data_IF_851233958641
#
_entry.id   IF_851233958641
#
_cell.length_a   1.000
_cell.length_b   1.000
_cell.length_c   1.000
_cell.angle_alpha   90.00
_cell.angle_beta   90.00
_cell.angle_gamma   90.00
#
_symmetry.space_group_name_H-M   'P 1'
#
loop_
_entity.id
_entity.type
_entity.pdbx_description
1 polymer ?
#
# COMPACT_ATOMS: atom_id res chain seq x y z
N UNK A 1 10.49 40.94 -38.68
CA UNK A 1 10.40 39.69 -38.79
C UNK A 1 10.79 39.15 -36.98
N UNK A 2 12.21 39.72 -36.79
CA UNK A 2 12.52 39.35 -35.85
C UNK A 2 11.85 39.11 -34.29
N UNK A 3 11.36 40.61 -34.19
CA UNK A 3 10.14 41.07 -32.82
C UNK A 3 9.01 39.73 -32.92
N UNK A 4 8.71 39.27 -34.02
CA UNK A 4 7.51 37.92 -34.35
C UNK A 4 7.87 36.55 -33.34
N UNK A 5 8.92 36.42 -33.86
CA UNK A 5 9.92 35.49 -33.72
C UNK A 5 10.42 35.15 -32.00
N UNK A 6 10.60 36.06 -31.54
CA UNK A 6 10.59 36.37 -30.05
C UNK A 6 9.32 36.36 -29.43
N UNK A 7 8.25 36.55 -29.80
CA UNK A 7 6.91 36.44 -29.29
C UNK A 7 6.11 35.05 -29.23
N UNK A 8 6.78 34.46 -30.44
CA UNK A 8 6.20 32.86 -30.10
C UNK A 8 7.20 32.12 -29.50
N UNK A 9 8.71 32.24 -29.13
CA UNK A 9 8.96 32.12 -27.88
C UNK A 9 8.77 31.87 -26.85
N UNK A 10 8.07 33.05 -26.44
CA UNK A 10 7.34 33.20 -25.30
C UNK A 10 5.97 32.71 -25.14
N UNK A 11 5.41 32.46 -26.44
CA UNK A 11 3.76 31.63 -26.22
C UNK A 11 4.27 29.93 -25.82
N UNK A 12 5.41 29.52 -26.62
CA UNK A 12 5.49 28.49 -26.15
C UNK A 12 5.78 27.60 -24.74
N UNK A 13 6.61 28.31 -24.11
CA UNK A 13 7.16 28.48 -23.18
C UNK A 13 6.28 28.40 -22.21
N UNK A 14 4.64 29.29 -22.27
CA UNK A 14 3.28 29.34 -20.90
C UNK A 14 2.63 28.35 -21.61
N UNK A 15 2.65 27.78 -22.24
CA UNK A 15 1.80 26.27 -23.00
C UNK A 15 2.51 25.17 -21.92
N UNK A 16 3.52 25.02 -21.89
CA UNK A 16 4.86 24.02 -21.73
C UNK A 16 4.52 23.69 -19.91
N UNK A 17 3.54 24.39 -18.87
CA UNK A 17 3.68 24.13 -17.60
C UNK A 17 2.08 24.74 -17.45
N UNK A 18 1.33 23.59 -17.92
CA UNK A 18 0.12 22.72 -17.08
C UNK A 18 0.61 21.55 -16.45
N UNK A 19 0.96 21.52 -15.70
CA UNK A 19 1.09 20.25 -14.91
C UNK A 19 -0.45 20.09 -14.48
N UNK A 20 -0.80 19.01 -15.06
CA UNK A 20 -2.21 18.58 -15.13
C UNK A 20 -1.80 17.64 -13.89
N UNK A 21 -2.02 18.55 -12.57
CA UNK A 21 -2.55 17.72 -11.32
C UNK A 21 -3.99 17.39 -11.65
N UNK A 22 -3.93 16.69 -12.56
CA UNK A 22 -5.71 16.49 -12.03
C UNK A 22 -5.94 15.18 -11.31
N UNK A 23 -7.17 15.50 -10.45
CA UNK A 23 -7.96 14.58 -9.90
C UNK A 23 -8.06 13.45 -10.64
N UNK A 24 -8.03 12.33 -9.93
CA UNK A 24 -8.89 11.23 -10.77
C UNK A 24 -10.21 10.79 -10.25
N UNK A 25 -10.90 10.94 -10.28
CA UNK A 25 -12.48 10.87 -10.26
C UNK A 25 -12.75 9.61 -10.33
N UNK A 26 -12.32 8.73 -11.31
CA UNK A 26 -12.29 7.30 -11.22
C UNK A 26 -11.73 6.59 -10.66
N UNK A 27 -10.57 6.73 -10.23
CA UNK A 27 -9.72 5.78 -9.36
C UNK A 27 -10.06 6.30 -8.21
N UNK A 28 -10.66 7.35 -7.65
CA UNK A 28 -10.48 7.60 -6.37
C UNK A 28 -12.40 7.47 -6.12
N UNK A 29 -13.12 7.15 -6.90
CA UNK A 29 -14.30 6.06 -6.82
C UNK A 29 -14.54 4.83 -6.05
N UNK A 30 -13.48 4.05 -7.10
CA UNK A 30 -12.91 2.44 -7.31
C UNK A 30 -12.57 2.27 -5.69
N UNK A 31 -11.24 3.43 -5.21
CA UNK A 31 -10.85 3.25 -3.99
C UNK A 31 -11.89 3.66 -2.97
N UNK A 32 -12.90 4.71 -2.81
CA UNK A 32 -13.83 4.83 -1.92
C UNK A 32 -14.89 3.58 -1.79
N UNK A 33 -15.38 3.03 -3.22
CA UNK A 33 -16.04 1.78 -2.89
C UNK A 33 -15.59 0.62 -2.23
N UNK A 34 -13.99 0.02 -2.59
CA UNK A 34 -13.28 -0.82 -1.51
C UNK A 34 -13.11 -0.54 -0.50
N UNK A 35 -12.48 0.93 -0.16
CA UNK A 35 -12.59 1.14 1.22
C UNK A 35 -14.20 1.18 2.32
N UNK A 36 -15.06 0.99 1.71
CA UNK A 36 -16.48 0.01 2.40
C UNK A 36 -16.35 -0.95 2.98
N UNK A 37 -15.68 -2.06 2.44
CA UNK A 37 -15.46 -3.87 3.03
C UNK A 37 -14.42 -3.51 4.20
N UNK A 38 -13.65 -2.06 4.40
CA UNK A 38 -12.68 -2.45 5.45
C UNK A 38 -13.24 -1.93 7.02
N UNK A 39 -12.82 -1.77 8.16
CA UNK A 39 -13.24 -1.14 9.20
C UNK A 39 -12.67 0.28 8.83
N UNK A 40 -13.78 1.56 9.87
CA UNK A 40 -13.72 2.70 9.35
C UNK A 40 -12.18 3.37 9.50
N UNK A 41 -11.64 2.82 10.82
CA UNK A 41 -10.12 3.11 11.68
C UNK A 41 -8.81 2.68 10.86
N UNK A 42 -9.31 1.70 9.71
CA UNK A 42 -8.31 1.28 9.12
C UNK A 42 -8.10 1.05 7.85
N UNK A 43 -9.28 2.75 7.56
CA UNK A 43 -9.01 3.22 6.19
C UNK A 43 -9.03 4.50 6.22
N UNK A 44 -8.37 4.96 7.30
CA UNK A 44 -8.32 7.10 7.66
C UNK A 44 -7.29 7.53 7.12
N UNK A 45 -6.44 6.91 6.90
CA UNK A 45 -5.30 7.04 6.56
C UNK A 45 -4.89 7.28 5.03
N UNK A 46 -5.94 6.75 4.40
CA UNK A 46 -5.86 6.83 2.69
C UNK A 46 -6.21 8.04 2.67
N UNK A 47 -5.47 8.36 1.31
CA UNK A 47 -5.89 9.78 0.85
C UNK A 47 -7.92 9.73 0.32
N UNK A 48 -8.17 10.91 0.36
CA UNK A 48 -9.64 11.06 0.07
C UNK A 48 -9.50 11.72 -1.65
N UNK A 49 -8.72 12.47 -2.13
CA UNK A 49 -8.30 12.52 -3.88
C UNK A 49 -6.80 11.93 -4.21
N UNK A 50 -6.78 10.98 -5.04
CA UNK A 50 -5.66 10.60 -5.64
C UNK A 50 -5.37 11.06 -7.00
N UNK A 51 -4.02 11.39 -6.90
CA UNK A 51 -3.86 11.76 -8.66
C UNK A 51 -3.38 10.91 -9.79
N UNK A 52 -2.98 10.90 -11.09
CA UNK A 52 -3.31 10.27 -12.37
C UNK A 52 -2.44 8.78 -11.97
N UNK A 53 -1.30 9.15 -11.61
CA UNK A 53 -0.30 7.93 -11.21
C UNK A 53 -0.28 7.00 -10.43
N UNK A 54 -1.82 6.24 -10.26
CA UNK A 54 -2.51 5.54 -9.41
C UNK A 54 -2.45 3.89 -9.56
N UNK A 55 -1.74 2.87 -8.95
CA UNK A 55 -2.89 1.71 -8.93
C UNK A 55 -3.60 1.48 -7.74
N UNK A 56 -4.68 0.71 -8.05
CA UNK A 56 -5.42 0.24 -6.94
C UNK A 56 -5.87 -1.15 -6.67
N UNK A 57 -5.20 -1.57 -5.54
CA UNK A 57 -5.17 -3.57 -5.80
C UNK A 57 -6.08 -3.73 -4.13
N UNK A 58 -6.59 -4.73 -4.73
CA UNK A 58 -7.22 -5.39 -3.83
C UNK A 58 -7.78 -6.62 -3.67
N UNK A 59 -7.58 -7.13 -2.83
CA UNK A 59 -8.51 -8.76 -2.96
C UNK A 59 -9.46 -8.73 -1.40
N UNK A 60 -11.04 -9.51 -1.78
CA UNK A 60 -11.85 -8.90 -0.74
C UNK A 60 -12.28 -10.29 -1.37
N UNK A 61 -11.86 -11.49 -1.48
CA UNK A 61 -12.41 -12.75 -1.64
C UNK A 61 -12.17 -13.44 -0.11
N UNK A 62 -12.85 -14.37 0.35
CA UNK A 62 -12.84 -15.06 1.58
C UNK A 62 -11.57 -16.16 1.60
N UNK A 63 -11.42 -16.51 0.14
CA UNK A 63 -10.40 -17.55 -0.01
C UNK A 63 -9.39 -17.43 0.71
N UNK A 64 -8.68 -18.79 1.19
CA UNK A 64 -7.60 -18.27 2.00
C UNK A 64 -7.53 -16.85 2.85
N UNK A 65 -8.65 -16.39 3.47
CA UNK A 65 -8.81 -15.47 4.55
C UNK A 65 -7.57 -14.49 4.53
N UNK A 66 -7.34 -13.85 3.06
CA UNK A 66 -6.20 -12.66 2.70
C UNK A 66 -6.57 -11.68 2.20
N UNK A 67 -7.18 -10.61 3.39
CA UNK A 67 -8.11 -9.52 2.49
C UNK A 67 -6.82 -8.17 2.35
N UNK A 68 -7.27 -7.65 1.24
CA UNK A 68 -6.28 -6.64 1.18
C UNK A 68 -6.99 -5.54 0.76
N UNK A 69 -6.29 -4.07 0.44
CA UNK A 69 -6.78 -3.38 -0.01
C UNK A 69 -5.73 -2.03 -0.31
N UNK A 70 -4.81 -1.72 -1.03
CA UNK A 70 -3.24 -1.00 -1.36
C UNK A 70 -3.78 0.06 -2.43
N UNK A 71 -3.27 1.77 -2.09
CA UNK A 71 -3.25 2.59 -3.18
C UNK A 71 -1.56 2.46 -3.21
N UNK A 72 -1.71 2.22 -4.55
CA UNK A 72 -0.02 3.01 -5.04
C UNK A 72 -0.10 4.32 -5.64
N UNK A 73 0.92 4.80 -4.93
CA UNK A 73 1.08 6.54 -5.93
C UNK A 73 2.64 6.34 -6.12
N UNK A 74 2.18 6.81 -7.31
CA UNK A 74 3.90 7.35 -8.25
C UNK A 74 4.02 8.72 -8.61
N UNK A 75 5.53 8.50 -9.27
CA UNK A 75 5.87 10.30 -9.22
C UNK A 75 5.61 11.09 -8.34
N UNK A 76 5.80 10.94 -7.19
CA UNK A 76 5.24 12.08 -6.37
C UNK A 76 6.52 12.75 -6.25
N UNK A 77 5.61 14.14 -6.30
CA UNK A 77 6.80 15.13 -6.17
C UNK A 77 7.68 15.07 -4.58
N UNK A 78 8.62 15.39 -4.05
CA UNK A 78 9.36 15.52 -2.61
C UNK A 78 8.25 16.55 -2.08
N UNK A 79 7.73 17.32 -2.09
CA UNK A 79 6.90 18.45 -1.35
C UNK A 79 5.88 17.68 -1.00
N UNK A 80 5.56 16.28 -1.77
CA UNK A 80 4.10 15.42 -0.92
C UNK A 80 4.19 14.79 -0.38
N UNK A 81 5.47 13.74 -0.26
CA UNK A 81 6.37 12.92 0.26
C UNK A 81 6.50 13.21 1.34
N UNK A 82 7.05 14.81 1.67
CA UNK A 82 7.26 15.66 2.61
C UNK A 82 6.52 15.63 3.29
N UNK A 83 4.66 16.03 3.02
CA UNK A 83 3.38 16.14 3.31
C UNK A 83 3.26 14.84 4.22
N UNK A 84 3.63 13.65 3.26
CA UNK A 84 2.97 12.37 4.15
C UNK A 84 3.69 12.17 4.65
N UNK A 85 5.03 12.33 5.02
CA UNK A 85 6.18 12.44 6.17
C UNK A 85 5.65 12.57 7.61
N UNK A 86 5.10 14.40 7.57
CA UNK A 86 4.75 14.80 8.80
C UNK A 86 3.41 14.29 8.71
N UNK A 87 2.92 13.88 8.62
CA UNK A 87 1.02 13.64 8.76
C UNK A 87 2.13 12.31 9.84
N UNK A 88 3.06 11.56 9.33
CA UNK A 88 3.06 10.15 9.87
C UNK A 88 4.01 10.12 11.26
N UNK A 89 4.42 11.83 11.95
CA UNK A 89 5.30 11.90 12.81
C UNK A 89 4.75 11.65 13.92
N UNK A 90 5.70 10.34 14.89
CA UNK A 90 5.77 9.62 16.03
C UNK A 90 4.84 7.86 15.98
N UNK A 91 4.29 7.87 14.28
CA UNK A 91 4.27 6.71 14.04
C UNK A 91 5.71 5.44 13.99
N UNK A 92 5.21 4.50 14.42
CA UNK A 92 6.37 3.51 14.19
C UNK A 92 6.68 3.44 12.82
N UNK A 93 8.20 3.25 12.89
CA UNK A 93 8.78 2.94 11.35
C UNK A 93 9.81 2.22 11.49
N UNK A 94 9.53 1.21 10.48
CA UNK A 94 10.52 0.08 10.27
C UNK A 94 11.04 0.43 8.81
N UNK A 95 12.37 -0.11 8.62
CA UNK A 95 13.33 -0.26 6.86
C UNK A 95 12.96 -1.01 6.50
N UNK A 96 12.76 -1.62 5.39
CA UNK A 96 12.73 -2.79 4.64
C UNK A 96 14.46 -3.97 5.30
N UNK A 97 14.39 -4.66 4.80
CA UNK A 97 14.90 -5.98 5.20
C UNK A 97 15.19 -5.62 7.28
N UNK A 98 14.50 -4.82 8.00
CA UNK A 98 14.14 -4.92 9.65
C UNK A 98 14.10 -6.36 9.83
N UNK A 99 14.70 -7.27 11.11
CA UNK A 99 14.32 -8.25 11.20
C UNK A 99 13.08 -8.71 11.99
N UNK A 100 12.16 -6.95 12.55
CA UNK A 100 10.74 -6.72 13.31
C UNK A 100 9.85 -7.09 12.40
N UNK A 101 9.97 -6.70 10.83
CA UNK A 101 8.90 -7.28 9.92
C UNK A 101 8.73 -8.52 9.97
N UNK A 102 7.11 -8.99 9.93
CA UNK A 102 6.44 -10.17 10.01
C UNK A 102 5.70 -10.46 8.44
N UNK A 103 6.41 -11.02 7.49
CA UNK A 103 5.56 -10.90 6.15
C UNK A 103 4.34 -11.64 6.05
N UNK A 104 2.97 -11.02 5.93
CA UNK A 104 1.97 -12.02 5.94
C UNK A 104 2.12 -12.69 4.54
N UNK A 105 1.60 -13.80 4.72
CA UNK A 105 1.97 -14.81 3.84
C UNK A 105 2.75 -15.22 2.95
N UNK A 106 4.29 -14.91 3.80
CA UNK A 106 5.63 -14.68 3.04
C UNK A 106 5.84 -15.68 2.19
N UNK A 107 5.43 -17.15 2.13
CA UNK A 107 5.44 -18.06 0.84
C UNK A 107 4.61 -18.02 -0.07
N UNK A 108 3.10 -17.05 -0.15
CA UNK A 108 3.05 -17.34 -1.17
C UNK A 108 3.00 -16.62 -2.38
N UNK A 109 3.07 -17.44 -3.40
CA UNK A 109 3.35 -17.20 -4.54
C UNK A 109 2.39 -17.50 -5.49
N UNK A 110 2.21 -16.23 -6.82
CA UNK A 110 1.63 -16.58 -7.93
C UNK A 110 2.29 -17.36 -8.82
N UNK A 111 1.19 -18.53 -9.28
CA UNK A 111 0.98 -19.45 -10.82
C UNK A 111 0.53 -19.56 -11.51
N UNK A 112 0.49 -18.93 -12.65
CA UNK A 112 -0.20 -19.11 -14.05
C UNK A 112 -1.26 -17.95 -13.52
N UNK A 113 -1.37 -17.26 -12.63
CA UNK A 113 -2.26 -16.22 -12.13
C UNK A 113 -2.88 -16.59 -10.78
N UNK A 114 -2.52 -17.90 -10.36
CA UNK A 114 -3.25 -18.06 -9.01
C UNK A 114 -2.49 -17.82 -7.74
N UNK A 115 -3.02 -17.66 -6.67
CA UNK A 115 -1.91 -17.79 -5.40
C UNK A 115 -2.12 -19.09 -5.22
N UNK A 116 -0.62 -19.62 -4.90
CA UNK A 116 -0.60 -20.90 -4.32
C UNK A 116 0.10 -20.72 -2.83
N UNK A 117 -0.21 -21.34 -1.71
CA UNK A 117 0.57 -21.08 0.13
C UNK A 117 0.93 -22.38 0.42
N UNK A 118 2.10 -22.47 -0.59
CA UNK A 118 3.01 -23.58 0.02
C UNK A 118 2.91 -23.99 1.66
N UNK A 119 2.34 -25.14 2.17
CA UNK A 119 2.86 -25.48 3.50
C UNK A 119 4.16 -25.41 3.84
N UNK A 120 4.14 -24.28 4.97
CA UNK A 120 5.85 -24.13 5.69
C UNK A 120 5.52 -24.13 6.75
N UNK A 121 6.46 -24.62 7.69
CA UNK A 121 6.24 -25.00 9.48
C UNK A 121 6.66 -23.14 9.62
N UNK A 122 5.22 -22.14 9.81
CA UNK A 122 4.67 -21.31 10.67
C UNK A 122 5.43 -21.09 11.86
N UNK A 123 5.79 -21.39 12.63
CA UNK A 123 6.56 -21.67 13.66
C UNK A 123 7.78 -20.94 13.76
N UNK A 124 8.43 -21.00 12.58
CA UNK A 124 9.38 -20.85 12.35
C UNK A 124 9.39 -19.13 12.16
N UNK A 125 8.58 -18.44 11.27
CA UNK A 125 8.43 -17.33 11.38
C UNK A 125 8.69 -16.14 12.52
N UNK A 126 9.61 -15.52 12.29
CA UNK A 126 9.64 -14.19 13.45
C UNK A 126 9.59 -13.08 13.07
N UNK A 127 9.44 -12.67 13.93
CA UNK A 127 8.77 -10.77 13.49
C UNK A 127 7.62 -10.61 14.19
N UNK A 128 7.67 -9.36 14.63
CA UNK A 128 6.48 -8.81 16.13
C UNK A 128 5.45 -7.74 14.54
N UNK A 129 5.86 -7.56 13.66
CA UNK A 129 4.74 -6.52 13.40
C UNK A 129 4.64 -6.54 12.20
N UNK A 130 3.90 -7.42 11.70
CA UNK A 130 2.78 -7.36 10.34
C UNK A 130 2.63 -6.52 9.16
N UNK A 131 3.47 -6.78 8.24
CA UNK A 131 2.96 -6.07 6.95
C UNK A 131 2.92 -6.96 5.55
N UNK A 132 2.26 -6.65 4.57
CA UNK A 132 1.69 -7.14 3.48
C UNK A 132 2.53 -7.54 2.68
N UNK A 133 2.43 -8.70 2.02
CA UNK A 133 3.89 -9.47 0.64
C UNK A 133 4.11 -8.45 0.07
N UNK A 134 2.63 -7.76 -0.63
CA UNK A 134 2.78 -7.11 -1.63
C UNK A 134 3.06 -7.60 -3.26
N UNK A 135 2.60 -9.17 -2.63
CA UNK A 135 2.88 -10.14 -3.95
C UNK A 135 2.19 -9.17 -5.63
N UNK A 136 1.27 -8.59 -5.28
CA UNK A 136 0.11 -8.17 -6.37
C UNK A 136 0.58 -6.81 -6.77
N UNK A 137 1.59 -6.22 -6.71
CA UNK A 137 2.67 -4.95 -6.96
C UNK A 137 4.02 -5.22 -6.96
N UNK A 138 4.37 -5.71 -6.22
CA UNK A 138 6.09 -6.03 -6.51
C UNK A 138 6.38 -6.70 -5.44
N UNK A 139 6.95 -8.17 -5.76
CA UNK A 139 7.13 -8.98 -4.87
C UNK A 139 8.57 -9.12 -3.95
N UNK A 140 8.96 -8.97 -2.81
CA UNK A 140 9.80 -8.74 -1.79
C UNK A 140 10.03 -7.32 -1.67
N UNK A 141 9.55 -6.20 -1.55
CA UNK A 141 9.56 -4.80 -1.59
C UNK A 141 9.76 -4.33 -0.10
N UNK A 142 9.55 -5.60 1.02
CA UNK A 142 9.32 -5.81 2.43
C UNK A 142 11.49 -6.15 2.49
N UNK A 143 12.30 -6.60 1.42
CA UNK A 143 13.41 -6.93 1.53
C UNK A 143 14.44 -5.68 0.95
N UNK A 144 13.76 -4.52 0.25
CA UNK A 144 14.54 -3.38 -0.31
C UNK A 144 14.39 -2.10 1.10
N UNK A 145 15.73 -1.73 1.26
CA UNK A 145 16.24 -1.29 2.40
C UNK A 145 15.64 0.87 1.78
N UNK A 146 15.34 1.07 0.96
CA UNK A 146 14.52 2.19 0.86
C UNK A 146 13.35 2.45 0.89
N UNK A 147 12.81 1.34 1.12
CA UNK A 147 11.17 1.44 1.41
C UNK A 147 11.38 1.84 3.46
N UNK A 148 10.58 2.76 3.70
CA UNK A 148 10.30 2.89 5.03
C UNK A 148 8.94 3.13 5.57
N UNK A 149 8.48 2.02 5.97
CA UNK A 149 7.32 1.29 6.23
C UNK A 149 6.84 1.49 8.14
N UNK A 150 5.94 2.71 8.02
CA UNK A 150 5.07 3.31 8.83
C UNK A 150 3.82 2.64 9.15
N UNK A 151 3.92 2.03 10.33
CA UNK A 151 2.97 0.96 10.82
C UNK A 151 2.19 1.39 11.77
N UNK A 152 0.43 2.21 11.24
CA UNK A 152 -0.30 2.80 12.24
C UNK A 152 -0.86 2.22 12.99
N UNK A 153 -1.11 0.66 13.13
CA UNK A 153 -1.48 -0.31 13.81
C UNK A 153 -1.63 -1.36 13.44
N UNK A 154 -1.51 -2.70 14.26
CA UNK A 154 -1.44 -3.99 14.12
C UNK A 154 -1.58 -4.75 15.09
N UNK A 155 -2.96 -5.45 15.21
CA UNK A 155 -3.46 -6.70 16.45
C UNK A 155 -3.64 -8.13 15.52
N UNK A 156 -3.75 -8.82 16.42
CA UNK A 156 -3.83 -10.40 16.26
C UNK A 156 -4.93 -10.72 16.76
N UNK A 157 -6.36 -10.20 16.42
CA UNK A 157 -7.57 -10.19 17.09
C UNK A 157 -8.36 -10.86 15.85
N UNK A 158 -9.14 -11.88 16.05
CA UNK A 158 -10.44 -12.20 15.14
C UNK A 158 -11.11 -11.25 14.20
N UNK A 159 -11.62 -11.28 13.15
CA UNK A 159 -12.00 -10.39 12.42
C UNK A 159 -13.05 -11.21 11.81
N UNK A 160 -13.93 -10.19 11.63
CA UNK A 160 -15.36 -10.25 10.56
C UNK A 160 -15.21 -9.38 9.46
N UNK A 161 -15.43 -9.90 8.32
CA UNK A 161 -15.93 -9.72 6.80
C UNK A 161 -16.90 -10.30 6.42
N UNK A 162 -17.99 -9.24 5.92
CA UNK A 162 -19.41 -9.48 5.33
C UNK A 162 -20.02 -9.78 6.55
N UNK A 163 -19.85 -10.12 7.60
CA UNK A 163 -20.77 -10.76 8.81
C UNK A 163 -20.05 -12.31 8.88
N UNK A 164 -19.13 -13.14 8.09
CA UNK A 164 -18.26 -14.09 8.43
C UNK A 164 -16.90 -14.18 8.85
N UNK A 165 -16.84 -15.23 9.87
CA UNK A 165 -15.64 -14.78 10.58
C UNK A 165 -14.32 -15.41 9.83
N UNK A 166 -13.76 -14.36 9.94
CA UNK A 166 -12.35 -14.89 9.04
C UNK A 166 -11.52 -15.79 9.74
N UNK A 167 -11.21 -17.09 8.57
CA UNK A 167 -10.61 -18.19 9.52
C UNK A 167 -9.27 -18.22 9.77
N UNK A 168 -8.22 -19.04 10.61
CA UNK A 168 -7.16 -18.66 10.85
C UNK A 168 -6.21 -18.58 9.29
N UNK A 169 -5.16 -17.98 9.66
CA UNK A 169 -4.42 -18.08 7.89
C UNK A 169 -3.11 -18.90 8.75
N UNK A 170 -3.48 -19.94 7.75
CA UNK A 170 -2.23 -21.17 8.15
C UNK A 170 -0.98 -20.95 7.69
N UNK A 171 -1.01 -19.65 6.83
CA UNK A 171 0.77 -19.28 6.11
C UNK A 171 1.44 -18.18 7.65
N UNK A 172 0.76 -17.95 8.52
CA UNK A 172 1.21 -17.29 9.73
C UNK A 172 1.44 -18.22 10.85
N UNK A 173 2.28 -17.40 12.11
CA UNK A 173 2.54 -18.10 13.04
C UNK A 173 1.08 -18.02 14.26
N UNK A 174 1.17 -19.18 14.58
CA UNK A 174 -0.12 -19.45 15.89
C UNK A 174 -0.50 -18.02 16.39
N UNK A 175 0.22 -17.34 17.10
CA UNK A 175 -0.21 -15.71 17.72
C UNK A 175 -0.68 -14.85 16.65
N UNK A 176 -0.36 -14.78 15.15
CA UNK A 176 -0.48 -13.92 13.82
C UNK A 176 -1.61 -14.71 13.13
N UNK A 177 -2.26 -15.71 13.30
CA UNK A 177 -3.23 -16.51 13.03
C UNK A 177 -4.56 -16.12 12.40
N UNK A 178 -4.32 -14.69 13.47
CA UNK A 178 -5.13 -13.92 12.60
C UNK A 178 -5.22 -12.51 13.02
N UNK A 179 -5.57 -11.62 12.27
CA UNK A 179 -5.22 -9.78 12.53
C UNK A 179 -5.24 -8.82 11.33
N UNK A 180 -5.45 -8.03 12.07
CA UNK A 180 -4.93 -6.96 10.67
C UNK A 180 -3.98 -6.07 10.52
N UNK A 181 -3.56 -5.55 9.76
CA UNK A 181 -1.99 -4.37 9.82
C UNK A 181 -2.65 -3.31 8.41
N UNK A 182 -2.12 -1.77 9.26
CA UNK A 182 -2.71 -0.85 7.90
C UNK A 182 -1.41 0.36 8.25
N UNK A 183 -1.20 1.05 7.26
CA UNK A 183 -0.34 1.94 7.43
C UNK A 183 0.50 2.50 5.88
N UNK A 184 1.50 2.99 6.26
CA UNK A 184 1.92 3.95 4.60
C UNK A 184 3.55 3.22 4.61
N UNK A 185 3.87 3.33 3.36
CA UNK A 185 4.92 2.84 2.75
C UNK A 185 5.50 3.23 2.29
N UNK A 186 6.51 4.05 2.43
CA UNK A 186 7.21 4.96 1.32
C UNK A 186 8.63 5.18 0.82
N UNK A 187 8.94 4.82 -0.66
CA UNK A 187 10.87 4.74 -1.25
C UNK A 187 10.55 6.54 -1.49
N UNK A 188 11.30 7.47 -1.11
CA UNK A 188 12.03 8.36 -1.56
C UNK A 188 12.63 8.50 -3.17
N UNK A 189 13.25 7.29 -3.47
CA UNK A 189 13.95 7.55 -4.27
C UNK A 189 13.44 7.11 -5.83
N UNK A 190 11.97 6.01 -5.59
CA UNK A 190 11.57 5.74 -6.31
C UNK A 190 9.97 6.68 -6.27
N UNK A 191 10.07 7.78 -5.75
CA UNK A 191 9.20 8.63 -5.60
C UNK A 191 7.66 8.18 -5.42
N UNK A 192 7.75 7.18 -4.61
CA UNK A 192 6.27 5.99 -4.51
C UNK A 192 5.93 5.67 -3.23
N UNK A 193 4.40 5.87 -2.59
CA UNK A 193 3.59 6.23 -1.52
C UNK A 193 2.87 4.84 -1.67
N UNK A 194 2.92 3.50 -0.71
CA UNK A 194 1.85 2.76 -0.61
C UNK A 194 1.11 2.93 0.49
N UNK A 195 -0.21 2.95 0.38
CA UNK A 195 -1.04 2.66 1.60
C UNK A 195 -1.85 1.69 1.52
N UNK A 196 -2.05 1.00 2.83
CA UNK A 196 -2.67 -0.26 2.93
C UNK A 196 -3.47 -0.44 4.21
N UNK A 197 -3.95 -1.30 3.59
CA UNK A 197 -4.92 -2.34 4.93
C UNK A 197 -4.86 -4.05 4.46
N UNK A 198 -4.60 -4.58 5.68
CA UNK A 198 -4.38 -6.16 5.37
C UNK A 198 -5.30 -6.41 6.32
N UNK A 199 -5.84 -7.73 6.45
CA UNK A 199 -6.81 -8.44 7.12
C UNK A 199 -6.59 -9.92 6.89
N UNK A 200 -6.79 -10.86 7.96
CA UNK A 200 -6.50 -11.86 8.13
C UNK A 200 -6.87 -13.04 9.07
#
# INVERSE_FOLDING_TARGET
MIKILKFIIVLIAIYSCKRINGFDAKNTQILTDHKKNFPIESIKHFPHEIGHEVNIIYNEGLKNNNLNLYLVERNLSETDINRILSSLNGIKCHRGNDKRLLIINRNERKVEGFSEFPKIDSSKLKGETPIPNFIDYKNGIYSDPNYEFYIIHADNKERLFKNETLGGNASMPSVWKHGISYGVAVNRDEQNVIYWVAMW
#
